data_IF_522667612106
#
_entry.id   IF_522667612106
#
_cell.length_a   1.000
_cell.length_b   1.000
_cell.length_c   1.000
_cell.angle_alpha   90.00
_cell.angle_beta   90.00
_cell.angle_gamma   90.00
#
_symmetry.space_group_name_H-M   'P 1'
#
loop_
_entity.id
_entity.type
_entity.pdbx_description
1 polymer ?
2 non-polymer ?
3 non-polymer ?
4 non-polymer ?
5 non-polymer ?
6 water ?
#
# COMPACT_ATOMS: atom_id res chain seq x y z
N UNK A 4 18.53 27.08 1.23
CA UNK A 4 17.29 26.28 1.40
C UNK A 4 16.07 26.86 0.69
N UNK A 5 14.97 26.11 0.65
CA UNK A 5 13.74 26.45 -0.06
C UNK A 5 12.48 26.51 0.80
N UNK A 6 11.55 27.43 0.49
CA UNK A 6 10.27 27.50 1.22
C UNK A 6 9.19 26.72 0.46
N UNK A 7 8.33 26.05 1.23
CA UNK A 7 7.24 25.24 0.70
C UNK A 7 5.95 25.24 1.54
N UNK A 8 4.86 24.64 0.99
CA UNK A 8 3.60 24.44 1.69
C UNK A 8 3.42 22.96 2.03
N UNK A 9 3.08 22.55 3.23
CA UNK A 9 2.87 21.12 3.51
C UNK A 9 1.72 20.96 4.48
N UNK A 10 0.98 19.89 4.43
CA UNK A 10 -0.10 19.62 5.35
C UNK A 10 0.43 19.01 6.64
N UNK A 11 0.22 19.63 7.80
CA UNK A 11 0.67 19.15 9.09
C UNK A 11 -0.40 18.49 9.93
N UNK A 12 -0.09 17.39 10.63
CA UNK A 12 -1.03 16.75 11.53
C UNK A 12 -0.61 17.11 12.95
N UNK A 13 -1.16 18.18 13.55
CA UNK A 13 -0.74 18.69 14.83
C UNK A 13 -0.97 17.85 16.05
N UNK A 14 -1.95 16.98 16.20
CA UNK A 14 -2.08 16.21 17.43
C UNK A 14 -2.99 15.02 17.24
N UNK A 15 -3.10 14.20 18.28
CA UNK A 15 -3.95 13.02 18.19
C UNK A 15 -5.25 13.51 17.56
N UNK A 16 -5.60 12.89 16.46
CA UNK A 16 -6.78 13.13 15.69
C UNK A 16 -7.00 14.47 15.04
N UNK A 17 -6.10 15.42 15.06
CA UNK A 17 -6.33 16.72 14.48
C UNK A 17 -6.49 16.65 12.98
N UNK A 18 -7.12 17.65 12.38
CA UNK A 18 -7.31 17.76 10.93
C UNK A 18 -6.02 18.21 10.26
N UNK A 19 -5.76 17.82 9.03
CA UNK A 19 -4.63 18.39 8.28
C UNK A 19 -4.90 19.90 8.12
N UNK A 20 -3.86 20.73 8.22
CA UNK A 20 -3.89 22.18 8.05
C UNK A 20 -2.69 22.54 7.17
N UNK A 21 -2.81 23.46 6.24
CA UNK A 21 -1.68 23.81 5.39
C UNK A 21 -0.76 24.81 6.10
N UNK A 22 0.54 24.64 6.07
CA UNK A 22 1.47 25.52 6.79
C UNK A 22 2.65 25.88 5.91
N UNK A 23 3.37 26.97 6.20
CA UNK A 23 4.54 27.30 5.41
C UNK A 23 5.81 26.75 6.11
N UNK A 24 6.61 25.99 5.35
CA UNK A 24 7.82 25.40 5.92
C UNK A 24 9.02 25.49 4.99
N UNK A 25 10.18 24.98 5.43
CA UNK A 25 11.38 25.01 4.61
C UNK A 25 12.08 23.64 4.48
N UNK A 26 12.62 23.44 3.28
CA UNK A 26 13.32 22.17 3.03
C UNK A 26 14.72 22.45 2.51
N UNK A 27 15.66 21.63 3.01
CA UNK A 27 17.05 21.80 2.61
C UNK A 27 17.44 21.06 1.34
N UNK A 28 18.63 21.38 0.82
CA UNK A 28 19.14 20.67 -0.33
C UNK A 28 19.59 19.24 0.08
N UNK A 29 19.65 18.38 -0.90
CA UNK A 29 19.99 16.98 -0.69
C UNK A 29 21.48 16.72 -0.58
N UNK A 30 21.81 15.72 0.23
CA UNK A 30 23.19 15.29 0.44
C UNK A 30 23.36 13.84 0.00
N UNK A 31 24.54 13.29 0.27
CA UNK A 31 24.92 11.94 -0.11
C UNK A 31 24.16 11.39 -1.31
N UNK A 32 23.31 10.41 -1.00
CA UNK A 32 22.48 9.77 -2.03
C UNK A 32 21.00 10.13 -1.95
N UNK A 33 20.71 11.24 -1.28
CA UNK A 33 19.38 11.82 -1.18
C UNK A 33 18.88 12.47 -2.47
N UNK A 34 17.56 12.59 -2.63
CA UNK A 34 16.93 13.16 -3.80
C UNK A 34 15.87 14.24 -3.50
N UNK A 35 15.85 15.39 -4.19
CA UNK A 35 14.89 16.47 -3.97
C UNK A 35 13.78 16.37 -5.02
N UNK A 36 12.55 16.13 -4.57
CA UNK A 36 11.50 15.87 -5.58
C UNK A 36 10.42 16.94 -5.67
N UNK A 37 10.01 17.33 -6.86
CA UNK A 37 8.87 18.32 -6.92
C UNK A 37 7.60 17.45 -7.00
N UNK A 38 6.76 17.44 -5.95
CA UNK A 38 5.59 16.58 -5.97
C UNK A 38 4.41 17.01 -6.87
N UNK A 39 3.94 16.14 -7.76
CA UNK A 39 2.76 16.42 -8.59
C UNK A 39 1.49 15.98 -7.88
N UNK A 40 1.49 14.76 -7.28
CA UNK A 40 0.35 14.27 -6.51
C UNK A 40 0.71 13.09 -5.60
N UNK A 41 -0.05 12.91 -4.52
CA UNK A 41 0.25 11.91 -3.51
C UNK A 41 -1.00 11.13 -3.11
N UNK A 42 -0.93 9.80 -3.21
CA UNK A 42 -2.09 9.01 -2.80
C UNK A 42 -2.37 9.03 -1.31
N UNK A 43 -3.60 8.71 -0.89
CA UNK A 43 -4.01 8.65 0.49
C UNK A 43 -4.38 7.20 0.85
N UNK A 44 -3.88 6.77 1.98
CA UNK A 44 -4.00 5.39 2.46
C UNK A 44 -4.43 5.39 3.91
N UNK A 45 -5.14 4.34 4.26
CA UNK A 45 -5.68 4.02 5.56
C UNK A 45 -4.68 4.27 6.67
N UNK A 46 -3.44 3.85 6.43
CA UNK A 46 -2.32 4.05 7.28
C UNK A 46 -2.05 5.50 7.62
N UNK A 47 -2.30 6.47 6.74
CA UNK A 47 -2.06 7.87 7.16
C UNK A 47 -3.03 8.21 8.31
N UNK A 48 -4.24 7.69 8.20
CA UNK A 48 -5.32 7.89 9.14
C UNK A 48 -5.11 7.25 10.48
N UNK A 49 -4.70 5.97 10.47
CA UNK A 49 -4.41 5.28 11.73
C UNK A 49 -3.25 5.95 12.45
N UNK A 50 -2.33 6.72 11.89
CA UNK A 50 -1.22 7.38 12.54
C UNK A 50 -1.60 8.71 13.19
N UNK A 51 -2.64 9.32 12.66
CA UNK A 51 -3.21 10.59 13.13
C UNK A 51 -3.96 10.32 14.44
N UNK A 52 -4.68 9.20 14.40
CA UNK A 52 -5.42 8.67 15.53
C UNK A 52 -4.54 7.91 16.50
N UNK A 53 -3.25 7.89 16.26
CA UNK A 53 -2.23 7.30 17.08
C UNK A 53 -2.37 5.85 17.45
N UNK A 54 -3.00 5.01 16.64
CA UNK A 54 -2.99 3.57 16.89
C UNK A 54 -1.60 3.05 16.55
N UNK A 55 -0.61 3.85 16.31
CA UNK A 55 0.77 3.75 16.01
C UNK A 55 1.44 5.08 16.43
N UNK A 56 2.46 4.97 17.28
CA UNK A 56 3.19 6.09 17.81
C UNK A 56 4.16 6.89 17.00
N UNK A 57 3.72 7.41 15.85
CA UNK A 57 4.59 8.35 15.12
C UNK A 57 4.41 9.64 15.92
N UNK A 58 5.50 10.29 16.25
CA UNK A 58 5.45 11.52 17.03
C UNK A 58 4.89 12.72 16.28
N UNK A 59 3.88 13.33 16.88
CA UNK A 59 3.20 14.53 16.40
C UNK A 59 3.61 15.76 17.19
N UNK A 60 3.76 16.89 16.51
CA UNK A 60 3.43 17.06 15.11
C UNK A 60 4.30 16.61 13.95
N UNK A 61 3.71 16.37 12.77
CA UNK A 61 4.41 15.93 11.58
C UNK A 61 3.69 16.00 10.23
N UNK A 62 4.45 15.91 9.14
CA UNK A 62 3.96 15.84 7.77
C UNK A 62 3.87 14.38 7.28
N UNK A 63 2.68 13.84 7.07
CA UNK A 63 2.45 12.49 6.59
C UNK A 63 2.41 12.35 5.07
N UNK A 64 1.61 11.45 4.47
CA UNK A 64 1.64 11.25 3.02
C UNK A 64 2.75 10.23 2.74
N UNK A 65 2.43 9.14 2.03
CA UNK A 65 3.45 8.13 1.80
C UNK A 65 3.23 7.48 0.43
N UNK A 66 2.40 8.18 -0.37
CA UNK A 66 2.20 7.67 -1.74
C UNK A 66 2.49 8.71 -2.79
N UNK A 67 3.69 9.33 -2.83
CA UNK A 67 3.99 10.43 -3.71
C UNK A 67 4.52 10.13 -5.07
N UNK A 68 4.31 11.04 -6.00
CA UNK A 68 4.86 10.98 -7.33
C UNK A 68 5.22 12.44 -7.68
N UNK A 69 6.25 12.60 -8.50
CA UNK A 69 6.75 13.93 -8.81
C UNK A 69 7.86 13.90 -9.87
N UNK A 70 8.65 14.96 -9.88
CA UNK A 70 9.73 15.23 -10.84
C UNK A 70 11.01 15.59 -10.06
N UNK A 71 12.10 14.95 -10.46
CA UNK A 71 13.36 15.29 -9.78
C UNK A 71 13.83 16.70 -10.16
N UNK A 72 14.13 17.48 -9.17
CA UNK A 72 14.54 18.83 -9.03
C UNK A 72 15.99 19.03 -8.59
N UNK A 73 16.57 18.01 -7.98
CA UNK A 73 17.93 18.01 -7.49
C UNK A 73 18.32 16.63 -6.90
N UNK A 74 19.52 16.17 -7.27
CA UNK A 74 20.07 14.91 -6.81
C UNK A 74 21.29 15.16 -5.92
N UNK A 75 21.66 14.33 -4.99
CA UNK A 75 22.88 14.55 -4.21
C UNK A 75 24.07 14.12 -5.09
N UNK A 76 25.27 14.31 -4.54
CA UNK A 76 26.49 13.96 -5.23
C UNK A 76 26.80 12.49 -5.45
N UNK A 77 26.41 11.54 -4.59
CA UNK A 77 26.66 10.10 -4.82
C UNK A 77 25.51 9.38 -5.55
N UNK A 78 24.56 10.20 -6.06
CA UNK A 78 23.44 9.66 -6.79
C UNK A 78 23.92 9.29 -8.19
N UNK A 79 23.71 8.03 -8.59
CA UNK A 79 24.22 7.65 -9.90
C UNK A 79 23.14 7.16 -10.81
N UNK A 80 21.98 6.72 -10.31
CA UNK A 80 21.00 6.10 -11.19
C UNK A 80 19.79 6.97 -11.53
N UNK A 81 19.78 8.20 -11.09
CA UNK A 81 18.68 9.13 -11.35
C UNK A 81 19.16 10.52 -11.75
N UNK A 82 18.48 11.23 -12.66
CA UNK A 82 18.87 12.61 -13.03
C UNK A 82 17.71 13.60 -12.97
N UNK A 83 18.06 14.89 -12.84
CA UNK A 83 17.13 16.01 -12.76
C UNK A 83 16.10 15.93 -13.85
N UNK A 84 14.80 16.00 -13.52
CA UNK A 84 13.81 15.83 -14.59
C UNK A 84 13.18 14.45 -14.70
N UNK A 85 13.77 13.38 -14.15
CA UNK A 85 13.09 12.09 -14.17
C UNK A 85 11.77 12.22 -13.40
N UNK A 86 10.79 11.47 -13.79
CA UNK A 86 9.48 11.26 -13.22
C UNK A 86 9.61 10.07 -12.24
N UNK A 87 9.21 10.15 -11.00
CA UNK A 87 9.38 9.11 -10.02
C UNK A 87 8.17 8.82 -9.11
N UNK A 88 8.26 7.58 -8.58
CA UNK A 88 7.28 7.08 -7.58
C UNK A 88 8.03 6.87 -6.27
N UNK A 89 7.70 7.34 -5.12
CA UNK A 89 8.42 7.26 -3.88
C UNK A 89 7.73 6.17 -3.03
N UNK A 90 8.47 5.11 -2.80
CA UNK A 90 8.07 3.90 -2.14
C UNK A 90 8.51 3.94 -0.69
N UNK A 91 8.32 2.88 0.09
CA UNK A 91 8.72 2.87 1.48
C UNK A 91 10.26 2.97 1.63
N UNK A 92 10.69 3.04 2.88
CA UNK A 92 12.00 3.21 3.41
C UNK A 92 12.77 2.00 3.91
N UNK A 93 13.90 1.73 3.22
CA UNK A 93 14.79 0.62 3.54
C UNK A 93 16.28 0.98 3.54
N UNK A 94 17.05 0.24 4.34
CA UNK A 94 18.48 0.49 4.50
C UNK A 94 19.34 -0.07 3.36
N UNK A 95 19.04 -1.26 2.83
CA UNK A 95 19.76 -1.84 1.71
C UNK A 95 21.17 -2.35 1.95
N UNK A 96 21.50 -2.52 3.23
CA UNK A 96 22.81 -3.00 3.66
C UNK A 96 22.63 -4.15 4.67
N UNK A 97 21.46 -4.37 5.27
CA UNK A 97 21.32 -5.44 6.24
C UNK A 97 21.11 -6.83 5.60
N UNK A 98 20.93 -7.88 6.42
CA UNK A 98 20.79 -9.24 5.87
C UNK A 98 19.56 -9.37 4.94
N UNK A 99 18.43 -8.81 5.40
CA UNK A 99 17.20 -8.86 4.59
C UNK A 99 17.33 -8.02 3.33
N UNK A 100 17.89 -6.82 3.31
CA UNK A 100 18.08 -6.04 2.12
C UNK A 100 19.03 -6.70 1.15
N UNK A 101 20.16 -7.32 1.61
CA UNK A 101 21.09 -7.99 0.75
C UNK A 101 20.58 -9.30 0.13
N UNK A 102 19.54 -9.92 0.67
CA UNK A 102 19.00 -11.14 0.09
C UNK A 102 17.74 -10.90 -0.74
N UNK A 103 17.37 -9.69 -1.12
CA UNK A 103 16.17 -9.42 -1.90
C UNK A 103 14.84 -9.34 -1.19
N UNK A 104 14.86 -8.96 0.08
CA UNK A 104 13.70 -8.79 0.94
C UNK A 104 13.70 -7.44 1.66
N UNK A 105 13.70 -6.32 0.96
CA UNK A 105 13.78 -5.01 1.61
C UNK A 105 12.60 -4.72 2.51
N UNK A 106 11.42 -5.30 2.15
CA UNK A 106 10.25 -5.07 3.02
C UNK A 106 10.52 -5.57 4.45
N UNK A 107 11.44 -6.48 4.70
CA UNK A 107 11.78 -7.11 5.96
C UNK A 107 13.03 -6.55 6.59
N UNK A 108 13.55 -5.46 6.03
CA UNK A 108 14.73 -4.72 6.50
C UNK A 108 14.69 -4.65 8.01
N UNK A 109 15.84 -4.94 8.63
CA UNK A 109 15.89 -4.87 10.11
C UNK A 109 15.76 -3.44 10.60
N UNK A 110 15.74 -2.42 9.73
CA UNK A 110 15.46 -1.07 10.19
C UNK A 110 14.06 -0.67 9.72
N UNK A 111 13.16 -1.57 9.32
CA UNK A 111 11.84 -1.12 8.86
C UNK A 111 11.16 -0.22 9.86
N UNK A 112 10.79 -0.39 11.09
CA UNK A 112 10.11 0.54 11.97
C UNK A 112 10.77 1.87 12.28
N UNK A 113 12.05 2.02 11.97
CA UNK A 113 12.83 3.19 12.22
C UNK A 113 12.96 4.13 11.04
N UNK A 114 12.91 3.67 9.79
CA UNK A 114 13.04 4.49 8.61
C UNK A 114 11.73 5.10 8.14
N UNK A 115 10.62 4.49 8.51
CA UNK A 115 9.29 4.93 8.11
C UNK A 115 8.43 5.49 9.22
N UNK A 116 8.63 4.94 10.41
CA UNK A 116 7.80 5.27 11.57
C UNK A 116 8.44 6.07 12.69
N UNK A 117 9.73 6.32 12.71
CA UNK A 117 10.39 7.01 13.81
C UNK A 117 9.96 8.48 13.95
N UNK A 118 9.92 9.16 12.82
CA UNK A 118 9.55 10.55 12.73
C UNK A 118 10.78 11.38 12.40
N UNK A 119 11.93 10.73 12.24
CA UNK A 119 13.15 11.44 11.92
C UNK A 119 14.15 10.64 11.11
N UNK A 120 15.41 11.12 11.12
CA UNK A 120 16.45 10.41 10.37
C UNK A 120 17.26 9.51 11.31
N UNK A 121 18.43 9.11 10.85
CA UNK A 121 19.31 8.23 11.59
C UNK A 121 19.78 8.85 12.90
N UNK A 122 19.96 10.18 12.93
CA UNK A 122 20.42 10.86 14.13
C UNK A 122 19.34 11.58 14.94
N UNK A 123 18.26 12.02 14.30
CA UNK A 123 17.20 12.74 15.01
C UNK A 123 16.99 14.11 14.33
N UNK A 124 17.83 14.31 13.33
CA UNK A 124 17.79 15.48 12.49
C UNK A 124 16.53 15.42 11.64
N UNK A 125 15.95 16.58 11.37
CA UNK A 125 14.75 16.58 10.54
C UNK A 125 15.14 17.31 9.28
N UNK A 126 14.63 16.96 8.12
CA UNK A 126 15.01 17.67 6.90
C UNK A 126 14.04 18.81 6.60
N UNK A 127 12.93 18.86 7.32
CA UNK A 127 11.91 19.87 7.15
C UNK A 127 11.89 20.86 8.32
N UNK A 128 11.95 22.15 7.95
CA UNK A 128 11.93 23.16 8.99
C UNK A 128 10.71 24.08 8.99
N UNK A 135 8.81 19.87 14.36
CA UNK A 135 8.11 19.22 13.23
C UNK A 135 8.80 17.98 12.68
N UNK A 136 8.23 16.83 12.99
CA UNK A 136 8.64 15.49 12.59
C UNK A 136 8.39 15.20 11.11
N UNK A 137 9.36 14.58 10.45
CA UNK A 137 9.32 14.27 9.04
C UNK A 137 9.88 12.89 8.70
N UNK A 138 10.39 12.70 7.48
CA UNK A 138 10.92 11.40 7.08
C UNK A 138 9.93 10.27 7.19
N UNK A 139 8.64 10.51 6.99
CA UNK A 139 7.58 9.54 7.18
C UNK A 139 7.48 8.63 5.96
N UNK A 140 7.77 7.35 6.17
CA UNK A 140 7.93 6.35 5.15
C UNK A 140 9.06 6.88 4.24
N UNK A 141 10.05 7.59 4.79
CA UNK A 141 11.14 8.22 4.10
C UNK A 141 10.75 9.17 2.97
N UNK A 142 9.63 9.88 3.14
CA UNK A 142 9.22 10.84 2.12
C UNK A 142 8.42 12.01 2.71
N UNK A 143 7.47 11.73 3.57
CA UNK A 143 6.63 12.84 4.12
C UNK A 143 6.03 13.56 2.92
N UNK A 144 5.29 12.87 2.01
CA UNK A 144 4.90 13.54 0.78
C UNK A 144 3.58 14.30 0.73
N UNK A 145 2.93 14.70 1.85
CA UNK A 145 1.79 15.64 1.62
C UNK A 145 2.38 17.06 1.56
N UNK A 146 3.24 17.37 0.59
CA UNK A 146 3.86 18.62 0.33
C UNK A 146 4.32 18.84 -1.12
N UNK A 147 4.55 20.16 -1.39
CA UNK A 147 4.99 20.57 -2.70
C UNK A 147 6.40 20.04 -2.90
N UNK A 148 7.22 19.83 -1.88
CA UNK A 148 8.57 19.32 -2.11
C UNK A 148 8.86 18.19 -1.13
N UNK A 149 9.56 17.14 -1.62
CA UNK A 149 9.91 16.04 -0.77
C UNK A 149 11.37 15.62 -0.95
N UNK A 150 11.96 15.19 0.16
CA UNK A 150 13.30 14.62 0.09
C UNK A 150 13.24 13.10 0.31
N UNK A 151 13.76 12.33 -0.62
CA UNK A 151 13.75 10.88 -0.45
C UNK A 151 15.15 10.32 -0.54
N UNK A 152 15.34 9.01 -0.60
CA UNK A 152 16.67 8.40 -0.80
C UNK A 152 16.68 7.78 -2.21
N UNK A 153 17.82 7.55 -2.81
CA UNK A 153 17.93 6.95 -4.14
C UNK A 153 17.31 5.55 -4.10
N UNK A 154 17.56 4.78 -3.06
CA UNK A 154 16.95 3.43 -3.13
C UNK A 154 15.42 3.45 -2.98
N UNK A 155 14.78 4.47 -2.41
CA UNK A 155 13.32 4.49 -2.41
C UNK A 155 12.79 5.38 -3.53
N UNK A 156 13.57 5.82 -4.50
CA UNK A 156 13.02 6.68 -5.56
C UNK A 156 13.08 5.90 -6.87
N UNK A 157 11.96 5.53 -7.44
CA UNK A 157 11.73 4.71 -8.58
C UNK A 157 11.34 5.47 -9.85
N UNK A 158 12.30 5.44 -10.80
CA UNK A 158 12.13 6.08 -12.11
C UNK A 158 11.03 5.38 -12.91
N UNK A 159 10.07 6.15 -13.43
CA UNK A 159 9.08 5.56 -14.32
C UNK A 159 8.98 6.41 -15.59
N UNK A 160 8.27 5.83 -16.56
CA UNK A 160 8.13 6.40 -17.88
C UNK A 160 7.42 7.74 -17.93
N UNK A 161 7.80 8.62 -18.84
CA UNK A 161 7.12 9.90 -19.00
C UNK A 161 5.87 9.78 -19.88
N UNK A 162 5.56 8.58 -20.35
CA UNK A 162 4.44 8.33 -21.22
C UNK A 162 3.12 8.12 -20.51
N UNK A 163 3.06 8.21 -19.19
CA UNK A 163 1.83 8.04 -18.44
C UNK A 163 1.75 9.25 -17.53
N UNK A 164 0.56 9.80 -17.36
CA UNK A 164 0.38 11.00 -16.54
C UNK A 164 1.02 10.79 -15.18
N UNK A 165 1.91 11.58 -14.61
CA UNK A 165 2.58 11.23 -13.36
C UNK A 165 1.72 11.33 -12.12
N UNK A 166 0.56 12.00 -12.16
CA UNK A 166 -0.30 12.20 -10.99
C UNK A 166 -1.04 10.95 -10.50
N UNK A 167 -1.26 10.03 -11.43
CA UNK A 167 -1.88 8.73 -11.20
C UNK A 167 -0.99 7.65 -10.60
N UNK A 168 0.34 7.73 -10.58
CA UNK A 168 1.21 6.64 -10.07
C UNK A 168 1.70 6.59 -8.66
N UNK A 169 1.58 7.65 -7.84
CA UNK A 169 1.93 7.61 -6.43
C UNK A 169 1.48 6.38 -5.68
N UNK A 170 0.20 6.01 -5.76
CA UNK A 170 -0.38 4.88 -5.04
C UNK A 170 0.32 3.57 -5.27
N UNK A 171 1.08 3.42 -6.35
CA UNK A 171 1.88 2.24 -6.62
C UNK A 171 2.96 2.12 -5.56
N UNK A 172 3.42 3.20 -4.92
CA UNK A 172 4.47 3.06 -3.87
C UNK A 172 3.97 2.43 -2.55
N UNK A 173 2.69 2.09 -2.42
CA UNK A 173 2.15 1.46 -1.24
C UNK A 173 0.95 0.55 -1.50
N UNK A 174 -0.28 1.07 -1.43
CA UNK A 174 -1.44 0.16 -1.52
C UNK A 174 -1.58 -0.74 -2.75
N UNK A 175 -1.28 -0.28 -3.96
CA UNK A 175 -1.39 -1.10 -5.17
C UNK A 175 -0.32 -2.20 -5.24
N UNK A 176 0.95 -1.90 -4.87
CA UNK A 176 2.02 -2.87 -4.82
C UNK A 176 1.75 -3.88 -3.71
N UNK A 177 1.09 -3.42 -2.64
CA UNK A 177 0.85 -4.31 -1.52
C UNK A 177 -0.11 -5.43 -1.92
N UNK A 178 -1.16 -5.06 -2.59
CA UNK A 178 -2.18 -6.03 -2.98
C UNK A 178 -1.77 -6.90 -4.14
N UNK A 179 -1.21 -6.26 -5.17
CA UNK A 179 -0.76 -7.01 -6.36
C UNK A 179 0.40 -7.91 -6.00
N UNK A 180 1.33 -7.38 -5.21
CA UNK A 180 2.49 -8.12 -4.75
C UNK A 180 2.14 -9.33 -3.89
N UNK A 181 1.09 -9.28 -3.06
CA UNK A 181 0.79 -10.42 -2.18
C UNK A 181 0.46 -11.63 -3.03
N UNK A 182 -0.30 -11.34 -4.13
CA UNK A 182 -0.60 -12.42 -5.08
C UNK A 182 0.58 -12.82 -5.91
N UNK A 183 1.29 -11.88 -6.53
CA UNK A 183 2.37 -12.23 -7.47
C UNK A 183 3.63 -12.69 -6.74
N UNK A 184 4.14 -11.97 -5.74
CA UNK A 184 5.41 -12.34 -5.13
C UNK A 184 5.28 -13.24 -3.92
N UNK A 185 4.22 -13.02 -3.13
CA UNK A 185 4.16 -13.75 -1.86
C UNK A 185 3.41 -15.05 -1.99
N UNK A 186 2.16 -14.98 -2.39
CA UNK A 186 1.39 -16.23 -2.49
C UNK A 186 1.87 -17.17 -3.59
N UNK A 187 2.06 -16.52 -4.73
CA UNK A 187 2.27 -16.89 -6.10
C UNK A 187 1.09 -17.65 -6.74
N UNK A 188 -0.08 -17.04 -6.91
CA UNK A 188 -1.21 -17.70 -7.50
C UNK A 188 -0.86 -18.36 -8.84
N UNK A 189 -1.35 -19.58 -9.06
CA UNK A 189 -1.05 -20.33 -10.28
C UNK A 189 -2.23 -20.43 -11.23
N UNK A 190 -1.93 -20.65 -12.52
CA UNK A 190 -2.95 -20.73 -13.56
C UNK A 190 -4.00 -21.79 -13.26
N UNK A 191 -5.31 -21.49 -13.44
CA UNK A 191 -6.40 -22.38 -13.24
C UNK A 191 -6.80 -22.55 -11.76
N UNK A 192 -6.20 -21.86 -10.82
CA UNK A 192 -6.55 -21.98 -9.41
C UNK A 192 -7.72 -21.08 -8.95
N UNK A 193 -8.04 -21.25 -7.66
CA UNK A 193 -9.08 -20.45 -7.00
C UNK A 193 -8.43 -19.51 -5.97
N UNK A 194 -8.87 -18.24 -5.99
CA UNK A 194 -8.40 -17.17 -5.11
C UNK A 194 -9.55 -16.38 -4.49
N UNK A 195 -9.39 -15.87 -3.27
CA UNK A 195 -10.44 -15.03 -2.66
C UNK A 195 -9.75 -13.83 -1.98
N UNK A 196 -10.35 -12.64 -2.09
CA UNK A 196 -9.84 -11.52 -1.32
C UNK A 196 -10.78 -11.14 -0.17
N UNK A 197 -10.40 -11.25 1.08
CA UNK A 197 -11.32 -10.78 2.13
C UNK A 197 -11.17 -9.27 2.27
N UNK A 198 -12.22 -8.51 1.89
CA UNK A 198 -12.21 -7.04 1.99
C UNK A 198 -11.99 -6.51 0.57
N UNK A 199 -12.84 -5.61 0.07
CA UNK A 199 -12.78 -5.15 -1.30
C UNK A 199 -12.49 -3.66 -1.40
N UNK A 200 -11.47 -3.20 -0.75
CA UNK A 200 -10.99 -1.83 -0.72
C UNK A 200 -9.93 -1.70 -1.79
N UNK A 201 -9.09 -0.67 -1.84
CA UNK A 201 -8.04 -0.61 -2.84
C UNK A 201 -6.97 -1.73 -2.78
N UNK A 202 -6.60 -2.20 -1.60
CA UNK A 202 -5.63 -3.27 -1.46
C UNK A 202 -6.23 -4.56 -2.05
N UNK A 203 -7.42 -4.98 -1.62
CA UNK A 203 -8.06 -6.20 -2.09
C UNK A 203 -8.30 -6.26 -3.60
N UNK A 204 -8.75 -5.14 -4.14
CA UNK A 204 -9.11 -5.03 -5.55
C UNK A 204 -7.85 -4.97 -6.36
N UNK A 205 -6.72 -4.45 -5.82
CA UNK A 205 -5.44 -4.55 -6.50
C UNK A 205 -5.05 -6.04 -6.62
N UNK A 206 -5.23 -6.79 -5.57
CA UNK A 206 -4.92 -8.24 -5.54
C UNK A 206 -5.81 -9.00 -6.49
N UNK A 207 -7.11 -8.56 -6.53
CA UNK A 207 -8.03 -9.24 -7.44
C UNK A 207 -7.55 -9.05 -8.90
N UNK A 208 -7.20 -7.83 -9.28
CA UNK A 208 -6.67 -7.53 -10.60
C UNK A 208 -5.37 -8.34 -10.88
N UNK A 209 -4.49 -8.56 -9.95
CA UNK A 209 -3.28 -9.35 -10.11
C UNK A 209 -3.53 -10.85 -10.22
N UNK A 210 -4.56 -11.41 -9.58
CA UNK A 210 -4.89 -12.83 -9.70
C UNK A 210 -5.45 -13.07 -11.13
N UNK A 211 -6.02 -12.01 -11.68
CA UNK A 211 -6.53 -12.12 -13.04
C UNK A 211 -5.28 -12.32 -13.94
N UNK A 212 -4.26 -11.51 -13.70
CA UNK A 212 -3.02 -11.59 -14.44
C UNK A 212 -2.34 -12.95 -14.21
N UNK A 213 -2.38 -13.54 -13.01
CA UNK A 213 -1.76 -14.83 -12.82
C UNK A 213 -2.46 -16.04 -13.43
N UNK A 214 -3.68 -15.88 -13.97
CA UNK A 214 -4.40 -16.99 -14.60
C UNK A 214 -5.48 -17.71 -13.80
N UNK A 215 -5.78 -17.22 -12.60
CA UNK A 215 -6.73 -17.96 -11.71
C UNK A 215 -8.07 -18.12 -12.45
N UNK A 216 -8.77 -19.21 -12.26
CA UNK A 216 -10.04 -19.48 -12.93
C UNK A 216 -11.24 -19.03 -12.06
N UNK A 217 -11.09 -19.05 -10.74
CA UNK A 217 -12.12 -18.64 -9.81
C UNK A 217 -11.61 -17.48 -8.95
N UNK A 218 -12.26 -16.31 -9.01
CA UNK A 218 -11.82 -15.09 -8.34
C UNK A 218 -12.99 -14.46 -7.56
N UNK A 219 -12.86 -14.53 -6.24
CA UNK A 219 -13.89 -14.19 -5.30
C UNK A 219 -13.57 -12.95 -4.49
N UNK A 220 -14.63 -12.17 -4.20
CA UNK A 220 -14.46 -11.00 -3.35
C UNK A 220 -15.58 -10.98 -2.28
N UNK A 221 -15.23 -10.79 -1.02
CA UNK A 221 -16.08 -10.73 0.15
C UNK A 221 -15.97 -9.36 0.84
N UNK A 222 -17.09 -8.66 1.09
CA UNK A 222 -17.09 -7.37 1.79
C UNK A 222 -18.43 -7.13 2.48
N UNK A 223 -18.61 -5.95 3.10
CA UNK A 223 -19.88 -5.56 3.64
C UNK A 223 -20.52 -4.31 2.97
N UNK A 224 -19.83 -3.62 2.07
CA UNK A 224 -20.42 -2.43 1.41
C UNK A 224 -20.77 -2.87 -0.01
N UNK A 225 -22.02 -2.77 -0.39
CA UNK A 225 -22.50 -3.29 -1.65
C UNK A 225 -21.87 -2.68 -2.90
N UNK A 226 -21.59 -1.38 -2.92
CA UNK A 226 -21.02 -0.74 -4.07
C UNK A 226 -19.59 -1.25 -4.32
N UNK A 227 -18.87 -1.66 -3.30
CA UNK A 227 -17.49 -2.17 -3.50
C UNK A 227 -17.55 -3.55 -4.12
N UNK A 228 -18.62 -4.28 -3.79
CA UNK A 228 -18.85 -5.60 -4.37
C UNK A 228 -19.31 -5.44 -5.82
N UNK A 229 -19.98 -4.34 -6.17
CA UNK A 229 -20.36 -4.22 -7.57
C UNK A 229 -19.18 -3.89 -8.47
N UNK A 230 -18.25 -3.12 -7.91
CA UNK A 230 -17.07 -2.72 -8.64
C UNK A 230 -16.21 -3.97 -8.79
N UNK A 231 -16.10 -4.81 -7.76
CA UNK A 231 -15.23 -5.97 -7.93
C UNK A 231 -15.59 -6.81 -9.14
N UNK A 232 -16.86 -7.13 -9.23
CA UNK A 232 -17.51 -7.88 -10.31
C UNK A 232 -17.30 -7.27 -11.68
N UNK A 233 -17.40 -5.93 -11.77
CA UNK A 233 -17.12 -5.19 -12.98
C UNK A 233 -15.61 -5.29 -13.25
N UNK A 234 -14.74 -5.48 -12.27
CA UNK A 234 -13.31 -5.64 -12.50
C UNK A 234 -13.01 -7.08 -12.91
N UNK A 235 -13.95 -8.01 -12.81
CA UNK A 235 -13.76 -9.38 -13.22
C UNK A 235 -13.76 -10.44 -12.12
N UNK A 236 -14.44 -10.14 -11.00
CA UNK A 236 -14.57 -11.17 -9.95
C UNK A 236 -15.58 -12.17 -10.55
N UNK A 237 -15.30 -13.46 -10.46
CA UNK A 237 -16.25 -14.43 -10.96
C UNK A 237 -17.42 -14.51 -9.95
N UNK A 238 -17.22 -14.34 -8.67
CA UNK A 238 -18.16 -14.46 -7.61
C UNK A 238 -17.92 -13.37 -6.56
N UNK A 239 -19.05 -12.80 -6.07
CA UNK A 239 -19.02 -11.79 -5.03
C UNK A 239 -19.89 -12.28 -3.88
N UNK A 240 -19.59 -11.99 -2.61
CA UNK A 240 -20.30 -12.42 -1.43
C UNK A 240 -20.39 -11.30 -0.37
N UNK A 241 -21.58 -11.07 0.15
CA UNK A 241 -21.81 -10.09 1.22
C UNK A 241 -21.74 -10.82 2.55
N UNK A 242 -20.69 -10.64 3.37
CA UNK A 242 -20.54 -11.33 4.62
C UNK A 242 -21.39 -10.79 5.77
N UNK A 243 -22.38 -9.94 5.51
CA UNK A 243 -23.30 -9.48 6.53
C UNK A 243 -24.59 -10.32 6.42
N UNK A 244 -24.98 -10.69 5.26
CA UNK A 244 -26.12 -11.46 4.79
C UNK A 244 -25.96 -12.91 4.44
N UNK A 245 -24.74 -13.42 4.30
CA UNK A 245 -24.47 -14.81 3.90
C UNK A 245 -23.34 -15.42 4.71
N UNK A 246 -23.32 -16.71 5.02
CA UNK A 246 -22.14 -17.27 5.70
C UNK A 246 -21.09 -17.42 4.55
N UNK A 247 -20.03 -16.65 4.59
CA UNK A 247 -18.97 -16.68 3.59
C UNK A 247 -18.15 -17.95 3.54
N UNK A 248 -17.87 -18.64 4.65
CA UNK A 248 -17.14 -19.90 4.61
C UNK A 248 -17.80 -20.98 3.75
N UNK A 249 -19.11 -21.11 4.02
CA UNK A 249 -19.94 -22.12 3.39
C UNK A 249 -20.05 -21.76 1.90
N UNK A 250 -20.23 -20.46 1.63
CA UNK A 250 -20.32 -20.11 0.22
C UNK A 250 -18.97 -20.42 -0.44
N UNK A 251 -17.85 -19.93 0.05
CA UNK A 251 -16.55 -20.24 -0.57
C UNK A 251 -16.38 -21.73 -0.69
N UNK A 252 -16.68 -22.61 0.27
CA UNK A 252 -16.45 -24.04 0.10
C UNK A 252 -17.28 -24.69 -0.98
N UNK A 253 -18.56 -24.26 -1.10
CA UNK A 253 -19.39 -24.86 -2.20
C UNK A 253 -18.93 -24.39 -3.56
N UNK A 254 -18.57 -23.12 -3.74
CA UNK A 254 -18.11 -22.57 -5.01
C UNK A 254 -16.81 -23.24 -5.49
N UNK A 255 -15.85 -23.56 -4.61
CA UNK A 255 -14.58 -24.12 -4.98
C UNK A 255 -14.47 -25.63 -4.76
N UNK A 256 -15.59 -26.23 -4.49
CA UNK A 256 -15.73 -27.67 -4.25
C UNK A 256 -14.77 -28.14 -3.17
N UNK A 257 -14.80 -27.59 -1.96
CA UNK A 257 -13.91 -27.99 -0.88
C UNK A 257 -13.07 -26.90 -0.18
N UNK A 258 -12.87 -25.72 -0.78
CA UNK A 258 -12.07 -24.69 -0.06
C UNK A 258 -11.20 -23.97 -1.06
N UNK A 259 -10.78 -22.74 -0.95
CA UNK A 259 -9.99 -22.01 -1.93
C UNK A 259 -8.50 -22.30 -1.87
N UNK A 260 -7.74 -22.26 -2.97
CA UNK A 260 -6.33 -22.55 -3.01
C UNK A 260 -5.46 -21.44 -2.42
N UNK A 261 -5.89 -20.18 -2.68
CA UNK A 261 -5.16 -19.02 -2.25
C UNK A 261 -6.02 -17.92 -1.62
N UNK A 262 -5.56 -17.26 -0.54
CA UNK A 262 -6.35 -16.16 0.00
C UNK A 262 -5.60 -14.97 0.56
N UNK A 263 -6.32 -13.85 0.63
CA UNK A 263 -5.82 -12.61 1.17
C UNK A 263 -6.73 -12.04 2.26
N UNK A 264 -6.12 -11.73 3.41
CA UNK A 264 -6.86 -11.09 4.52
C UNK A 264 -6.47 -9.60 4.50
N UNK A 265 -7.36 -8.69 4.12
CA UNK A 265 -7.10 -7.28 4.15
C UNK A 265 -8.04 -6.46 5.07
N UNK A 266 -8.92 -7.00 5.91
CA UNK A 266 -9.71 -6.17 6.77
C UNK A 266 -9.01 -5.77 8.08
N UNK A 267 -8.07 -6.62 8.55
CA UNK A 267 -7.43 -6.40 9.86
C UNK A 267 -8.33 -6.94 10.97
N UNK A 268 -9.52 -7.48 10.68
CA UNK A 268 -10.42 -8.01 11.66
C UNK A 268 -10.13 -9.46 12.01
N UNK A 269 -9.80 -9.73 13.27
CA UNK A 269 -9.48 -11.05 13.76
C UNK A 269 -10.47 -12.17 13.49
N UNK A 270 -11.77 -11.86 13.63
CA UNK A 270 -12.74 -12.95 13.50
C UNK A 270 -12.95 -13.28 12.05
N UNK A 271 -12.64 -12.36 11.14
CA UNK A 271 -12.75 -12.54 9.70
C UNK A 271 -11.52 -13.36 9.28
N UNK A 272 -10.42 -13.14 10.02
CA UNK A 272 -9.18 -13.85 9.74
C UNK A 272 -9.30 -15.35 10.08
N UNK A 273 -10.00 -15.72 11.16
CA UNK A 273 -10.20 -17.16 11.39
C UNK A 273 -11.01 -17.78 10.25
N UNK A 274 -12.06 -17.06 9.82
CA UNK A 274 -12.95 -17.44 8.72
C UNK A 274 -12.14 -17.76 7.46
N UNK A 275 -11.18 -16.88 7.18
CA UNK A 275 -10.26 -17.02 6.08
C UNK A 275 -9.40 -18.29 6.16
N UNK A 276 -8.88 -18.69 7.31
CA UNK A 276 -8.14 -19.95 7.45
C UNK A 276 -9.11 -21.09 7.31
N UNK A 277 -10.31 -21.05 7.93
CA UNK A 277 -11.29 -22.12 7.73
C UNK A 277 -11.72 -22.35 6.31
N UNK A 278 -11.81 -21.32 5.45
CA UNK A 278 -12.28 -21.53 4.08
C UNK A 278 -11.25 -22.00 3.09
N UNK A 279 -10.00 -22.14 3.46
CA UNK A 279 -8.94 -22.69 2.62
C UNK A 279 -9.26 -24.17 2.40
N UNK A 280 -8.87 -24.73 1.24
CA UNK A 280 -9.02 -26.14 0.95
C UNK A 280 -7.70 -26.87 1.30
N UNK A 281 -7.59 -28.16 1.05
CA UNK A 281 -6.35 -28.88 1.36
C UNK A 281 -5.13 -28.17 0.77
N UNK A 282 -4.09 -27.95 1.57
CA UNK A 282 -2.86 -27.32 1.12
C UNK A 282 -3.00 -25.86 0.69
N UNK A 283 -4.10 -25.23 1.15
CA UNK A 283 -4.32 -23.81 0.87
C UNK A 283 -3.40 -22.88 1.65
N UNK A 284 -3.29 -21.64 1.17
CA UNK A 284 -2.44 -20.62 1.75
C UNK A 284 -3.15 -19.29 1.93
N UNK A 285 -2.99 -18.62 3.11
CA UNK A 285 -3.64 -17.33 3.28
C UNK A 285 -2.60 -16.30 3.66
N UNK A 286 -2.45 -15.21 2.94
CA UNK A 286 -1.52 -14.13 3.21
C UNK A 286 -2.16 -13.04 4.09
N UNK A 287 -1.51 -12.55 5.15
CA UNK A 287 -2.08 -11.56 6.02
C UNK A 287 -1.55 -10.16 5.79
N UNK A 288 -2.32 -9.20 5.23
CA UNK A 288 -1.81 -7.84 5.05
C UNK A 288 -2.55 -6.82 5.91
N UNK A 289 -3.76 -7.03 6.37
CA UNK A 289 -4.49 -6.04 7.19
C UNK A 289 -4.08 -6.18 8.66
N UNK A 290 -4.06 -5.14 9.42
CA UNK A 290 -3.69 -5.09 10.81
C UNK A 290 -4.68 -4.54 11.82
N UNK A 291 -4.82 -5.17 12.97
CA UNK A 291 -5.62 -4.63 14.06
C UNK A 291 -4.76 -3.72 14.94
N UNK A 292 -5.25 -3.20 16.06
CA UNK A 292 -4.47 -2.43 17.00
C UNK A 292 -3.24 -3.19 17.47
N UNK A 293 -2.15 -2.48 17.73
CA UNK A 293 -0.93 -3.07 18.28
C UNK A 293 -1.39 -3.94 19.45
N UNK A 294 -0.75 -5.10 19.54
CA UNK A 294 -1.08 -6.14 20.50
C UNK A 294 -2.21 -7.06 20.27
N UNK A 295 -3.17 -6.96 19.35
CA UNK A 295 -4.26 -7.89 19.14
C UNK A 295 -3.86 -9.26 18.61
N UNK A 296 -4.57 -10.30 19.04
CA UNK A 296 -4.29 -11.62 18.53
C UNK A 296 -5.51 -12.13 17.75
N UNK A 297 -5.30 -13.21 17.00
CA UNK A 297 -6.40 -13.89 16.28
C UNK A 297 -6.27 -15.39 16.55
N UNK A 298 -7.33 -16.15 16.35
CA UNK A 298 -7.44 -17.55 16.60
C UNK A 298 -7.48 -18.41 15.36
N UNK A 299 -7.01 -19.64 15.42
CA UNK A 299 -7.28 -20.56 14.29
C UNK A 299 -7.57 -21.94 14.87
N UNK A 300 -8.31 -22.81 14.24
CA UNK A 300 -8.56 -24.19 14.66
C UNK A 300 -7.30 -25.01 14.37
N UNK A 301 -6.72 -25.64 15.39
CA UNK A 301 -5.45 -26.35 15.19
C UNK A 301 -5.49 -27.50 14.24
N UNK A 302 -6.22 -28.51 14.67
CA UNK A 302 -6.49 -29.73 13.94
C UNK A 302 -6.80 -29.46 12.48
N UNK A 303 -7.60 -28.46 12.16
CA UNK A 303 -8.02 -28.22 10.76
C UNK A 303 -6.80 -27.72 10.01
N UNK A 304 -5.95 -26.92 10.62
CA UNK A 304 -4.76 -26.46 9.95
C UNK A 304 -3.73 -27.58 9.81
N UNK A 305 -3.72 -28.48 10.79
CA UNK A 305 -2.65 -29.49 10.72
C UNK A 305 -3.05 -30.57 9.74
N UNK A 306 -4.29 -31.04 9.86
CA UNK A 306 -4.75 -32.07 8.92
C UNK A 306 -4.88 -31.53 7.51
N UNK A 307 -5.22 -30.25 7.25
CA UNK A 307 -5.30 -29.76 5.87
C UNK A 307 -3.95 -29.37 5.27
N UNK A 308 -2.88 -29.34 6.02
CA UNK A 308 -1.55 -28.86 5.63
C UNK A 308 -1.51 -27.37 5.23
N UNK A 309 -2.36 -26.64 5.92
CA UNK A 309 -2.56 -25.24 5.66
C UNK A 309 -1.41 -24.33 6.06
N UNK A 310 -1.20 -23.27 5.28
CA UNK A 310 -0.22 -22.24 5.56
C UNK A 310 -0.79 -20.83 5.83
N UNK A 311 -0.29 -20.26 6.92
CA UNK A 311 -0.73 -18.90 7.31
C UNK A 311 0.51 -18.00 7.20
N UNK A 312 0.58 -16.95 6.39
CA UNK A 312 1.75 -16.11 6.29
C UNK A 312 1.62 -14.57 6.27
N UNK A 313 2.57 -13.95 7.02
CA UNK A 313 2.58 -12.50 7.13
C UNK A 313 3.19 -11.74 5.97
N UNK A 314 2.58 -10.68 5.44
CA UNK A 314 3.17 -9.99 4.29
C UNK A 314 3.22 -8.46 4.45
N UNK A 315 4.37 -7.85 4.23
CA UNK A 315 4.58 -6.40 4.27
C UNK A 315 4.85 -5.88 2.86
N UNK A 316 4.07 -4.89 2.40
CA UNK A 316 4.22 -4.24 1.13
C UNK A 316 4.37 -5.18 -0.06
N UNK A 317 3.70 -6.33 -0.03
CA UNK A 317 3.67 -7.25 -1.15
C UNK A 317 4.94 -8.06 -1.28
N UNK A 318 5.87 -8.07 -0.36
CA UNK A 318 7.14 -8.78 -0.50
C UNK A 318 7.95 -8.57 -1.75
N UNK A 319 7.91 -7.53 -2.60
CA UNK A 319 8.89 -7.70 -3.73
C UNK A 319 10.12 -6.82 -3.49
N UNK A 320 10.67 -6.42 -4.60
CA UNK A 320 11.69 -5.38 -4.64
C UNK A 320 11.02 -4.30 -5.51
N UNK A 321 10.70 -3.15 -4.92
CA UNK A 321 9.98 -2.08 -5.59
C UNK A 321 10.63 -1.52 -6.86
N UNK A 322 11.96 -1.42 -6.89
CA UNK A 322 12.75 -0.97 -7.99
C UNK A 322 12.57 -1.89 -9.23
N UNK A 323 12.22 -3.15 -8.98
CA UNK A 323 11.88 -4.10 -9.99
C UNK A 323 10.37 -4.20 -10.26
N UNK A 324 9.53 -4.41 -9.25
CA UNK A 324 8.10 -4.60 -9.32
C UNK A 324 7.28 -3.39 -9.76
N UNK A 325 7.60 -2.17 -9.31
CA UNK A 325 6.82 -0.99 -9.66
C UNK A 325 6.79 -0.78 -11.16
N UNK A 326 7.93 -0.74 -11.82
CA UNK A 326 7.93 -0.68 -13.29
C UNK A 326 7.18 -1.85 -13.90
N UNK A 327 7.17 -3.07 -13.34
CA UNK A 327 6.42 -4.16 -13.94
C UNK A 327 4.91 -3.84 -13.91
N UNK A 328 4.42 -3.29 -12.77
CA UNK A 328 3.01 -2.91 -12.74
C UNK A 328 2.70 -1.80 -13.76
N UNK A 329 3.49 -0.77 -13.92
CA UNK A 329 3.22 0.29 -14.91
C UNK A 329 3.15 -0.30 -16.32
N UNK A 330 4.02 -1.27 -16.62
CA UNK A 330 3.99 -1.91 -17.94
C UNK A 330 2.73 -2.74 -18.11
N UNK A 331 2.25 -3.46 -17.13
CA UNK A 331 1.02 -4.26 -17.21
C UNK A 331 -0.19 -3.38 -17.43
N UNK A 332 -0.17 -2.21 -16.77
CA UNK A 332 -1.20 -1.21 -16.94
C UNK A 332 -1.15 -0.68 -18.38
N UNK A 333 0.02 -0.26 -18.92
CA UNK A 333 0.02 0.30 -20.29
C UNK A 333 -0.49 -0.65 -21.36
N UNK A 334 -0.33 -1.94 -21.09
CA UNK A 334 -0.75 -2.96 -22.03
C UNK A 334 -2.25 -3.18 -21.94
N UNK A 335 -2.92 -2.61 -20.93
CA UNK A 335 -4.32 -2.84 -20.73
C UNK A 335 -4.62 -4.06 -19.88
N UNK A 336 -3.65 -4.64 -19.21
CA UNK A 336 -3.88 -5.82 -18.35
C UNK A 336 -4.00 -5.52 -16.87
N UNK A 337 -3.92 -4.25 -16.41
CA UNK A 337 -4.04 -4.04 -14.95
C UNK A 337 -4.56 -2.63 -14.74
N UNK A 338 -5.89 -2.51 -14.84
CA UNK A 338 -6.52 -1.18 -14.83
C UNK A 338 -6.78 -0.63 -13.46
N UNK A 339 -5.75 -0.39 -12.64
CA UNK A 339 -5.85 0.14 -11.29
C UNK A 339 -6.36 1.58 -11.31
N UNK A 340 -6.27 2.33 -12.41
CA UNK A 340 -6.87 3.64 -12.51
C UNK A 340 -8.37 3.64 -12.20
N UNK A 341 -9.07 2.51 -12.23
CA UNK A 341 -10.48 2.49 -11.86
C UNK A 341 -10.75 2.59 -10.37
N UNK A 342 -9.74 2.56 -9.50
CA UNK A 342 -10.00 2.74 -8.07
C UNK A 342 -9.86 4.20 -7.65
N UNK A 343 -9.47 5.07 -8.57
CA UNK A 343 -9.08 6.42 -8.21
C UNK A 343 -10.01 7.60 -8.33
N UNK A 344 -9.96 8.52 -7.34
CA UNK A 344 -10.68 9.80 -7.47
C UNK A 344 -9.81 10.97 -6.98
N UNK A 345 -9.64 12.02 -7.76
CA UNK A 345 -8.80 13.17 -7.47
C UNK A 345 -9.45 14.26 -6.62
N UNK A 346 -8.79 14.85 -5.63
CA UNK A 346 -9.28 15.93 -4.81
C UNK A 346 -8.29 17.10 -4.84
N UNK A 347 -8.67 18.35 -4.58
CA UNK A 347 -7.69 19.43 -4.47
C UNK A 347 -6.92 19.39 -3.15
N UNK A 348 -5.72 19.97 -3.05
CA UNK A 348 -4.96 20.01 -1.81
C UNK A 348 -5.73 20.56 -0.62
N UNK A 349 -6.55 21.61 -0.85
CA UNK A 349 -7.37 22.16 0.20
C UNK A 349 -8.59 21.29 0.48
N UNK A 350 -8.76 20.11 -0.13
CA UNK A 350 -9.87 19.22 0.21
C UNK A 350 -9.36 17.93 0.88
N UNK A 351 -8.12 17.92 1.34
CA UNK A 351 -7.47 16.76 1.93
C UNK A 351 -8.23 16.20 3.10
N UNK A 352 -8.80 16.95 4.04
CA UNK A 352 -9.68 16.43 5.10
C UNK A 352 -10.94 15.69 4.65
N UNK A 353 -11.50 16.06 3.51
CA UNK A 353 -12.64 15.43 2.87
C UNK A 353 -12.22 14.12 2.19
N UNK A 354 -10.96 14.07 1.75
CA UNK A 354 -10.48 12.83 1.16
C UNK A 354 -10.44 11.76 2.27
N UNK A 355 -10.03 12.08 3.48
CA UNK A 355 -10.06 11.09 4.56
C UNK A 355 -11.48 10.56 4.81
N UNK A 356 -12.45 11.41 4.98
CA UNK A 356 -13.84 11.06 5.22
C UNK A 356 -14.43 10.13 4.21
N UNK A 357 -14.29 10.45 2.93
CA UNK A 357 -14.81 9.60 1.87
C UNK A 357 -14.19 8.20 1.91
N UNK A 358 -12.91 8.03 2.22
CA UNK A 358 -12.35 6.67 2.21
C UNK A 358 -12.91 5.92 3.42
N UNK A 359 -13.00 6.55 4.58
CA UNK A 359 -13.60 5.89 5.74
C UNK A 359 -15.05 5.51 5.50
N UNK A 360 -15.89 6.22 4.78
CA UNK A 360 -17.26 5.76 4.54
C UNK A 360 -17.35 4.79 3.36
N UNK A 361 -16.28 4.53 2.62
CA UNK A 361 -16.28 3.61 1.52
C UNK A 361 -16.74 4.10 0.17
N UNK A 362 -17.01 5.40 -0.06
CA UNK A 362 -17.38 5.80 -1.42
C UNK A 362 -16.12 5.98 -2.26
N UNK A 363 -15.00 6.30 -1.63
CA UNK A 363 -13.76 6.47 -2.39
C UNK A 363 -12.78 5.37 -2.02
N UNK A 364 -12.39 4.63 -3.05
CA UNK A 364 -11.47 3.52 -2.93
C UNK A 364 -10.03 4.01 -2.70
N UNK A 365 -9.55 4.84 -3.61
CA UNK A 365 -8.20 5.42 -3.53
C UNK A 365 -8.16 6.91 -3.87
N UNK A 366 -8.15 7.77 -2.89
CA UNK A 366 -7.97 9.23 -3.12
C UNK A 366 -6.55 9.58 -3.53
N UNK A 367 -6.34 10.63 -4.31
CA UNK A 367 -5.09 11.20 -4.79
C UNK A 367 -5.13 12.72 -4.66
N UNK A 368 -4.35 13.23 -3.70
CA UNK A 368 -4.28 14.67 -3.43
C UNK A 368 -3.42 15.31 -4.50
N UNK A 369 -4.03 16.10 -5.39
CA UNK A 369 -3.30 16.88 -6.40
C UNK A 369 -2.65 18.09 -5.71
N UNK A 370 -1.35 18.22 -5.85
CA UNK A 370 -0.53 19.19 -5.18
C UNK A 370 0.11 20.25 -6.07
N UNK A 371 0.82 19.88 -7.13
CA UNK A 371 1.32 20.79 -8.13
C UNK A 371 0.14 21.31 -8.97
X LIG B 1 0.05 2.53 2.87
X LIG C 1 17.90 -3.21 5.57
X LIG D 1 22.11 6.22 6.70
X LIG D 1 22.91 7.47 6.95
X LIG D 1 22.36 5.26 7.82
X LIG D 1 22.45 5.63 5.37
X LIG D 1 20.66 6.61 6.69
X LIG E 1 11.86 -7.25 -15.57
X LIG E 1 12.15 -6.05 -14.74
X LIG E 1 12.73 -8.39 -15.06
X LIG E 1 12.32 -6.97 -16.98
X LIG E 1 10.42 -7.57 -15.54
X LIG F 1 -9.86 0.25 2.66
X LIG F 1 -9.87 0.90 1.31
X LIG F 1 -10.56 0.93 3.76
X LIG F 1 -10.28 -1.28 2.53
X LIG F 1 -10.63 -2.28 3.52
X LIG F 1 -11.99 -2.87 3.24
X LIG F 1 -12.36 -3.77 4.35
X LIG F 1 -13.17 -1.88 3.10
X LIG F 1 -13.73 -1.90 1.80
X LIG F 1 -14.23 -2.34 4.11
X LIG F 1 -15.57 -2.33 3.62
X LIG F 1 -13.77 -3.77 4.40
X LIG F 1 -14.19 -4.30 5.70
X LIG F 1 -14.00 -3.76 6.94
X LIG F 1 -14.51 -4.51 7.92
X LIG F 1 -15.08 -5.58 7.26
X LIG F 1 -15.78 -6.72 7.70
X LIG F 1 -16.05 -7.01 8.97
X LIG F 1 -16.20 -7.60 6.76
X LIG F 1 -15.94 -7.34 5.44
X LIG F 1 -15.30 -6.32 4.93
X LIG F 1 -14.90 -5.46 5.89
X LIG F 1 -8.28 0.06 3.04
X LIG F 1 -7.12 -0.32 2.04
X LIG F 1 -7.56 -1.35 1.08
X LIG F 1 -6.60 0.90 1.41
X LIG F 1 -6.05 -0.91 3.13
X LIG F 1 -6.24 -2.25 3.62
X LIG F 1 -5.54 -2.56 4.89
X LIG F 1 -4.15 -2.98 4.68
X LIG F 1 -5.51 -1.59 6.09
X LIG F 1 -5.42 -2.37 7.30
X LIG F 1 -4.14 -0.93 5.86
X LIG F 1 -3.67 -0.18 6.97
X LIG F 1 -3.37 -2.24 5.63
X LIG F 1 -2.11 -1.97 4.94
X LIG F 1 -1.13 -2.90 5.12
X LIG F 1 0.05 -2.73 4.44
X LIG F 1 1.26 -3.73 4.54
X LIG F 1 2.30 -3.50 3.94
X LIG F 1 1.02 -4.84 5.34
X LIG F 1 0.24 -1.62 3.55
X LIG F 1 -1.00 -1.14 3.06
X LIG F 1 -2.20 -1.26 3.71
X LIG G 1 1.79 0.58 5.02
X LIG G 1 1.96 -0.36 6.13
X LIG G 1 0.53 1.22 4.84
#
# INVERSE_FOLDING_TARGET
MSELKDIIAAVTPCKGADFELQALKIRQPQGDEVLVKVVATGMCHTDLIVRDQKYPVPLPAVLGHEGSGIIEAIGPNVTELQVGDHVVLSYGYCGKCTQCNTGNPAYCSEFFGRNFSGADSEGNHALCTHDQGVVNDHFFAQSSFATYALSRENNTVKVTKDVPIELLGPLGCGIQTGAGACINALKVTPASSFVTWGAGAVGLSALLAAKVCGASIIIAVDIVESRLELAKQLGATHVINSKTQDPVAAIKEITDGGVNFALESTGSPEILKQGVDALGILGKIAVVGAPQLGTTAQFDVNDLLLGGKTILGVVEGSGSPKKFIPELVRLYQQGKFPFDQLVKFYAFDEINQAAIDSRKGITLKPIIKIA
ZN ZN
ZN ZN
SO4 S O1 O2 O3 O4
SO4 S O1 O2 O3 O4
NAD PA O1A O2A O5B C5B C4B O4B C3B O3B C2B O2B C1B N9A C8A N7A C5A C6A N6A N1A C2A N3A C4A O3 PN O1N O2N O5D C5D C4D O4D C3D O3D C2D O2D C1D N1N C2N C3N C7N O7N N7N C4N C5N C6N
EOH C1 C2 O
#
